data_IF_521047483239
#
_entry.id   IF_521047483239
#
_cell.length_a   1.000
_cell.length_b   1.000
_cell.length_c   1.000
_cell.angle_alpha   90.00
_cell.angle_beta   90.00
_cell.angle_gamma   90.00
#
_symmetry.space_group_name_H-M   'P 1'
#
loop_
_entity.id
_entity.type
_entity.pdbx_description
1 polymer ?
#
# COMPACT_ATOMS: atom_id res chain seq x y z
N UNK A 1 8.67 1.07 -12.28
CA UNK A 1 7.51 0.10 -12.55
C UNK A 1 7.17 -0.32 -11.01
N UNK A 2 6.23 -0.60 -9.82
CA UNK A 2 5.31 -1.04 -9.64
C UNK A 2 4.42 -2.64 -9.65
N UNK A 3 4.67 -3.60 -9.09
CA UNK A 3 3.55 -4.53 -9.17
C UNK A 3 3.02 -4.29 -8.13
N UNK A 4 1.73 -4.86 -8.57
CA UNK A 4 0.69 -4.49 -7.47
C UNK A 4 0.10 -6.14 -7.24
N UNK A 5 -0.03 -6.92 -6.46
CA UNK A 5 -0.82 -8.11 -5.79
C UNK A 5 -1.98 -8.20 -4.86
N UNK A 6 -2.65 -8.57 -5.25
CA UNK A 6 -4.06 -8.51 -4.08
C UNK A 6 -3.18 -9.14 -2.67
N UNK A 7 -3.80 -8.63 -1.46
CA UNK A 7 -3.66 -10.06 -0.43
C UNK A 7 -4.20 -10.80 -0.48
N UNK A 8 -4.21 -12.21 0.13
CA UNK A 8 -4.87 -13.23 0.15
C UNK A 8 -6.54 -12.64 1.05
N UNK A 9 -7.94 -13.40 0.46
CA UNK A 9 -8.81 -12.94 0.58
C UNK A 9 -8.90 -13.27 2.41
N UNK A 10 -8.67 -14.44 3.22
CA UNK A 10 -8.23 -14.57 4.57
C UNK A 10 -8.21 -13.50 5.27
N UNK A 11 -6.94 -13.06 5.13
CA UNK A 11 -6.26 -12.01 5.47
C UNK A 11 -7.08 -10.67 5.40
N UNK A 12 -7.41 -10.60 4.27
CA UNK A 12 -8.85 -9.13 3.64
C UNK A 12 -9.20 -9.48 5.10
N UNK A 13 -10.23 -10.15 5.02
CA UNK A 13 -11.25 -10.57 5.97
C UNK A 13 -10.83 -10.54 7.42
N UNK A 14 -9.73 -10.94 7.84
CA UNK A 14 -9.09 -10.51 9.45
C UNK A 14 -9.31 -9.13 9.33
N UNK A 15 -8.84 -8.13 8.44
CA UNK A 15 -8.28 -6.97 8.76
C UNK A 15 -9.42 -6.24 8.65
N UNK A 16 -10.74 -6.60 8.20
CA UNK A 16 -11.89 -6.02 8.34
C UNK A 16 -12.81 -6.79 9.42
N UNK A 17 -12.33 -7.31 10.38
CA UNK A 17 -13.00 -8.68 11.31
C UNK A 17 -13.91 -7.25 12.09
N UNK A 18 -12.82 -6.29 12.60
CA UNK A 18 -13.61 -5.09 13.36
C UNK A 18 -14.48 -3.91 12.74
N UNK A 19 -14.53 -4.16 11.63
CA UNK A 19 -15.32 -3.02 10.72
C UNK A 19 -16.50 -3.57 9.88
N UNK A 20 -17.82 -3.72 10.65
CA UNK A 20 -19.26 -3.48 10.08
C UNK A 20 -19.55 -3.17 9.03
N UNK A 21 -19.30 -1.62 8.71
CA UNK A 21 -19.15 -1.17 7.52
C UNK A 21 -18.13 -0.36 6.75
N UNK A 22 -17.86 -1.17 5.95
CA UNK A 22 -16.39 -0.60 4.98
C UNK A 22 -17.05 0.16 3.46
N UNK A 23 -16.02 1.22 3.35
CA UNK A 23 -16.07 1.61 2.11
C UNK A 23 -15.00 1.12 1.03
N UNK A 24 -14.99 0.71 0.06
CA UNK A 24 -14.17 0.21 -0.87
C UNK A 24 -13.70 1.59 -2.04
N UNK A 25 -12.57 1.88 -1.79
CA UNK A 25 -11.96 2.96 -2.50
C UNK A 25 -10.49 2.40 -3.75
N UNK A 26 -11.27 2.25 -5.02
CA UNK A 26 -10.23 1.63 -6.46
C UNK A 26 -9.20 2.56 -6.71
N UNK A 27 -7.97 2.50 -7.02
CA UNK A 27 -7.22 2.58 -7.87
C UNK A 27 -7.37 2.79 -9.78
N UNK A 28 -7.81 3.27 -10.26
CA UNK A 28 -7.51 3.25 -11.86
C UNK A 28 -6.16 3.48 -12.67
N UNK A 29 -4.94 3.45 -11.88
CA UNK A 29 -3.68 3.45 -12.17
C UNK A 29 -3.23 1.87 -12.46
N UNK A 30 -1.86 1.74 -11.86
CA UNK A 30 -1.30 0.99 -11.76
C UNK A 30 -1.91 -0.23 -12.03
N UNK A 31 -2.44 -0.49 -10.32
CA UNK A 31 -3.57 -2.18 -10.44
C UNK A 31 -4.13 -2.66 -11.53
N UNK A 32 -4.66 -1.66 -12.13
CA UNK A 32 -5.35 -2.06 -13.59
C UNK A 32 -4.30 -3.05 -14.76
N UNK A 33 -3.10 -2.18 -14.65
CA UNK A 33 -2.02 -2.75 -15.37
C UNK A 33 -1.56 -4.20 -14.62
N UNK A 34 -1.63 -4.61 -13.32
CA UNK A 34 -1.43 -5.71 -12.77
C UNK A 34 -2.40 -6.69 -12.76
N UNK A 35 -3.36 -6.58 -13.16
CA UNK A 35 -4.75 -7.55 -13.02
C UNK A 35 -5.08 -7.08 -11.41
N UNK A 36 -4.76 -6.46 -10.75
CA UNK A 36 -4.99 -6.44 -9.43
C UNK A 36 -5.96 -5.63 -8.61
N UNK A 37 -6.53 -4.78 -9.72
CA UNK A 37 -7.28 -3.60 -9.54
C UNK A 37 -8.41 -3.11 -10.02
N UNK A 38 -9.05 -2.45 -11.06
CA UNK A 38 -10.52 -2.17 -11.39
C UNK A 38 -11.62 -2.39 -11.09
N UNK A 39 -12.72 -2.15 -12.19
CA UNK A 39 -13.67 -2.46 -11.73
C UNK A 39 -14.39 -3.98 -11.42
N UNK A 40 -13.66 -4.81 -11.57
CA UNK A 40 -13.96 -6.33 -11.67
C UNK A 40 -13.50 -6.31 -10.11
N UNK A 41 -12.37 -6.30 -10.22
CA UNK A 41 -11.77 -6.24 -8.35
C UNK A 41 -12.86 -5.92 -7.54
N UNK A 42 -13.27 -4.24 -7.40
CA UNK A 42 -14.38 -4.21 -6.94
C UNK A 42 -15.46 -4.58 -6.78
N UNK A 43 -16.13 -5.00 -7.71
CA UNK A 43 -17.22 -5.58 -7.76
C UNK A 43 -17.40 -7.16 -6.86
N UNK A 44 -16.00 -7.92 -7.30
CA UNK A 44 -15.59 -9.28 -6.70
C UNK A 44 -15.45 -8.60 -4.96
N UNK A 45 -14.54 -7.97 -4.62
CA UNK A 45 -14.62 -7.26 -3.52
C UNK A 45 -15.95 -7.03 -2.99
N UNK A 46 -16.64 -6.36 -3.23
CA UNK A 46 -17.58 -6.32 -3.06
C UNK A 46 -18.88 -7.16 -2.68
N UNK A 47 -18.80 -8.14 -3.44
CA UNK A 47 -19.99 -10.06 -3.38
C UNK A 47 -18.85 -10.23 -2.63
N UNK A 48 -18.00 -10.66 -2.19
CA UNK A 48 -17.08 -11.53 -1.44
C UNK A 48 -16.93 -10.62 0.02
N UNK A 49 -17.58 -9.60 0.73
CA UNK A 49 -18.01 -8.70 1.59
C UNK A 49 -19.29 -8.49 2.14
N UNK A 50 -20.26 -8.61 1.28
CA UNK A 50 -21.49 -8.23 1.21
C UNK A 50 -22.33 -10.07 2.04
N UNK A 51 -21.52 -10.24 3.04
CA UNK A 51 -21.86 -11.12 3.82
C UNK A 51 -23.11 -10.56 4.99
N UNK A 52 -23.83 -11.56 5.62
CA UNK A 52 -24.19 -11.46 7.38
C UNK A 52 -23.55 -10.87 8.04
N UNK A 53 -23.60 -9.46 8.57
CA UNK A 53 -22.73 -8.97 9.64
C UNK A 53 -21.78 -7.89 9.15
N UNK A 54 -21.77 -7.58 7.78
CA UNK A 54 -20.53 -6.40 6.61
C UNK A 54 -20.88 -5.88 5.87
N UNK A 55 -21.46 -4.48 5.56
CA UNK A 55 -22.19 -4.13 4.47
C UNK A 55 -21.26 -2.78 4.45
N UNK A 56 -21.12 -2.91 2.81
CA UNK A 56 -20.50 -1.75 1.84
C UNK A 56 -21.56 -0.67 1.61
N UNK A 57 -20.76 0.44 2.36
CA UNK A 57 -21.46 1.59 2.16
C UNK A 57 -21.50 2.47 0.95
N UNK A 58 -20.39 2.14 -0.35
CA UNK A 58 -20.32 2.52 -1.18
C UNK A 58 -19.01 2.22 -1.63
N UNK A 59 -19.05 2.43 -3.10
CA UNK A 59 -17.74 2.04 -3.70
C UNK A 59 -17.28 3.55 -5.04
N UNK A 60 -15.87 3.58 -4.79
CA UNK A 60 -15.60 4.58 -5.60
C UNK A 60 -14.32 4.26 -6.85
N UNK A 61 -13.97 4.77 -7.93
CA UNK A 61 -12.85 4.50 -8.11
C UNK A 61 -12.05 5.85 -8.84
N UNK A 62 -10.62 6.02 -8.78
CA UNK A 62 -9.81 7.63 -8.61
C UNK A 62 -8.39 6.88 -9.71
N UNK A 63 -8.23 7.49 -10.65
CA UNK A 63 -7.46 6.92 -11.20
C UNK A 63 -5.72 7.36 -10.88
N UNK A 64 -5.80 8.27 -10.09
CA UNK A 64 -4.48 8.63 -9.41
C UNK A 64 -4.79 8.47 -7.61
N UNK A 65 -5.15 7.60 -6.71
CA UNK A 65 -4.85 7.61 -5.89
C UNK A 65 -3.43 8.01 -4.66
N UNK A 66 -2.42 8.12 -5.60
CA UNK A 66 -1.18 8.53 -5.19
C UNK A 66 -1.18 10.22 -5.20
N UNK A 67 -2.27 10.61 -5.92
CA UNK A 67 -2.18 11.94 -5.64
C UNK A 67 -2.99 12.48 -4.88
N UNK A 68 -2.57 12.94 -3.80
CA UNK A 68 -3.89 13.34 -2.56
C UNK A 68 -4.63 14.36 -2.52
N UNK A 69 -3.92 14.82 -3.35
CA UNK A 69 -5.30 16.45 -3.89
C UNK A 69 -6.26 16.08 -4.52
N UNK A 70 -6.14 15.10 -5.47
CA UNK A 70 -7.20 14.33 -6.24
C UNK A 70 -7.90 13.36 -5.42
N UNK A 71 -7.61 12.97 -4.34
CA UNK A 71 -8.20 11.79 -3.67
C UNK A 71 -9.01 12.62 -2.65
N UNK A 72 -8.31 14.02 -2.19
CA UNK A 72 -9.80 14.63 -1.37
C UNK A 72 -10.50 15.45 -1.95
N UNK A 73 -10.31 16.33 -3.65
CA UNK A 73 -11.07 16.13 -3.95
C UNK A 73 -12.45 15.44 -4.28
N UNK A 74 -12.13 14.33 -4.39
CA UNK A 74 -13.28 13.34 -5.25
C UNK A 74 -13.60 12.61 -3.59
N UNK A 75 -13.03 12.70 -3.18
CA UNK A 75 -13.50 11.91 -1.56
C UNK A 75 -14.80 12.88 -1.45
N UNK A 76 -14.63 14.44 -1.23
CA UNK A 76 -15.73 15.20 -0.73
C UNK A 76 -17.18 15.00 -1.20
N UNK A 77 -17.40 13.90 -2.69
CA UNK A 77 -18.61 13.59 -3.16
C UNK A 77 -18.90 12.62 -2.44
N UNK A 78 -18.40 11.91 -1.51
CA UNK A 78 -18.25 10.56 -0.92
C UNK A 78 -18.82 10.84 0.91
N UNK A 79 -18.85 11.80 1.60
CA UNK A 79 -18.47 12.52 2.72
C UNK A 79 -19.98 11.32 3.17
N UNK A 80 -20.87 11.46 2.34
CA UNK A 80 -22.05 10.72 3.00
C UNK A 80 -22.00 9.24 3.62
N UNK A 81 -21.75 8.81 2.31
CA UNK A 81 -21.00 7.57 2.70
C UNK A 81 -19.59 7.18 3.47
N UNK A 82 -18.79 7.83 3.60
CA UNK A 82 -17.41 7.59 4.54
C UNK A 82 -17.83 8.05 6.22
N UNK A 83 -18.54 9.12 6.63
CA UNK A 83 -19.25 9.68 7.55
C UNK A 83 -20.12 8.44 8.04
N UNK A 84 -20.66 6.90 7.38
CA UNK A 84 -21.44 6.11 7.48
C UNK A 84 -20.35 4.70 7.41
N UNK A 85 -19.25 4.51 7.45
CA UNK A 85 -18.03 3.88 7.44
C UNK A 85 -17.48 3.79 8.66
N UNK A 86 -16.71 2.64 8.97
CA UNK A 86 -15.85 2.12 10.27
C UNK A 86 -14.87 2.26 9.46
N UNK A 87 -14.03 1.96 8.56
CA UNK A 87 -13.15 2.21 7.79
C UNK A 87 -13.14 2.34 6.15
N UNK A 88 -12.24 2.52 5.48
CA UNK A 88 -11.68 2.43 3.90
C UNK A 88 -11.13 1.20 3.37
N UNK A 89 -11.46 0.20 2.89
CA UNK A 89 -10.10 -1.08 2.12
C UNK A 89 -10.02 0.00 0.80
N UNK A 90 -9.00 0.23 0.39
CA UNK A 90 -8.43 0.92 -0.25
C UNK A 90 -7.05 -0.68 -1.52
N UNK A 91 -8.20 -0.47 -2.82
CA UNK A 91 -7.31 -1.30 -3.58
C UNK A 91 -6.18 -0.17 -4.53
N UNK A 92 -4.68 -0.62 -3.50
CA UNK A 92 -3.54 0.73 -4.50
C UNK A 92 -2.31 0.15 -3.91
N UNK A 93 -1.68 0.92 -4.26
CA UNK A 93 -0.33 1.08 -3.97
C UNK A 93 0.03 1.61 -2.70
N UNK A 94 1.14 0.97 -1.61
CA UNK A 94 1.37 1.72 -0.26
C UNK A 94 1.21 3.56 -0.48
N UNK A 95 1.65 3.63 -1.12
CA UNK A 95 1.37 5.48 -1.70
C UNK A 95 0.05 5.89 -1.52
N UNK A 96 -1.03 5.20 -2.14
CA UNK A 96 -2.37 5.34 -2.27
C UNK A 96 -3.09 5.18 -1.03
N UNK A 97 -2.43 4.24 -0.47
CA UNK A 97 -3.00 4.10 1.02
C UNK A 97 -2.90 5.37 2.13
N UNK A 98 -1.36 5.83 1.91
CA UNK A 98 -1.07 6.61 2.69
C UNK A 98 -1.68 8.12 2.32
N UNK A 99 -1.89 8.46 0.72
CA UNK A 99 -2.44 9.28 0.37
C UNK A 99 -4.34 9.54 0.92
N UNK A 100 -4.83 8.24 0.79
CA UNK A 100 -6.01 8.29 1.48
C UNK A 100 -6.06 8.39 2.84
N UNK A 101 -5.22 7.97 3.84
CA UNK A 101 -5.32 8.02 4.82
C UNK A 101 -5.24 9.28 5.70
N UNK A 102 -4.00 10.26 5.01
CA UNK A 102 -4.26 11.68 5.36
C UNK A 102 -5.33 12.31 4.36
N UNK A 103 -6.28 11.93 3.93
CA UNK A 103 -7.64 12.53 3.69
C UNK A 103 -8.98 12.65 4.33
N UNK A 104 -8.86 11.31 4.86
CA UNK A 104 -9.85 10.76 5.67
C UNK A 104 -9.50 10.37 7.59
N UNK A 105 -10.42 10.17 8.57
CA UNK A 105 -10.58 10.41 9.85
C UNK A 105 -10.99 8.79 10.02
N UNK A 106 -10.77 8.26 9.50
CA UNK A 106 -11.40 6.72 9.79
C UNK A 106 -10.32 5.75 9.30
N UNK A 107 -9.78 4.37 9.93
CA UNK A 107 -8.37 3.57 9.57
C UNK A 107 -8.52 3.46 7.77
N UNK A 108 -7.71 3.95 7.31
CA UNK A 108 -7.29 3.31 5.82
C UNK A 108 -6.72 1.67 5.71
N UNK A 109 -7.38 0.76 5.04
CA UNK A 109 -7.09 -0.91 5.26
C UNK A 109 -6.40 -1.16 3.63
N UNK A 110 -4.92 -1.28 3.80
CA UNK A 110 -4.51 -2.22 2.19
C UNK A 110 -4.93 -3.40 1.76
N UNK A 111 -5.97 -3.53 0.66
CA UNK A 111 -6.28 -4.61 0.17
C UNK A 111 -5.25 -5.55 -1.20
N UNK A 112 -4.04 -4.40 -1.20
CA UNK A 112 -2.94 -4.66 -1.45
C UNK A 112 -2.04 -4.74 -1.23
N UNK A 113 -0.73 -5.60 -1.74
CA UNK A 113 0.53 -5.52 -1.37
C UNK A 113 1.37 -4.81 -2.50
N UNK A 114 2.40 -4.28 -2.21
CA UNK A 114 2.97 -3.23 -3.73
C UNK A 114 4.62 -4.24 -3.68
N UNK A 115 4.98 -4.56 -4.75
CA UNK A 115 6.01 -5.33 -4.73
C UNK A 115 6.89 -4.14 -5.67
N UNK A 116 7.94 -3.63 -5.59
CA UNK A 116 9.36 -2.98 -6.09
C UNK A 116 10.00 -3.62 -7.48
N UNK A 117 9.56 -2.83 -8.67
CA UNK A 117 10.17 -3.58 -9.84
C UNK A 117 11.32 -2.80 -10.38
N UNK A 118 11.59 -1.79 -9.29
CA UNK A 118 12.77 -0.75 -9.76
C UNK A 118 12.77 -0.39 -10.72
N UNK A 119 11.98 0.33 -11.22
CA UNK A 119 12.56 1.20 -12.39
C UNK A 119 11.44 2.80 -11.97
N UNK A 120 11.54 3.77 -12.75
CA UNK A 120 10.84 5.03 -12.82
C UNK A 120 9.47 4.90 -12.61
N UNK A 121 8.54 5.38 -12.03
CA UNK A 121 7.60 5.55 -11.15
C UNK A 121 7.07 6.98 -11.98
N UNK A 122 5.87 6.65 -12.05
CA UNK A 122 5.06 8.28 -12.33
C UNK A 122 4.14 8.30 -10.83
N UNK A 123 5.20 8.83 -10.14
CA UNK A 123 4.94 9.20 -8.51
C UNK A 123 4.10 10.99 -8.76
N UNK A 124 3.14 11.19 -8.01
CA UNK A 124 3.01 12.76 -7.38
C UNK A 124 3.69 13.05 -6.48
N UNK A 125 4.97 14.35 -6.77
CA UNK A 125 6.02 14.60 -5.60
C UNK A 125 5.37 14.94 -4.42
N UNK A 126 4.92 13.80 -3.27
CA UNK A 126 4.49 14.33 -2.48
C UNK A 126 4.94 13.67 -1.24
N UNK A 127 4.71 13.76 -0.06
CA UNK A 127 5.17 13.00 1.37
C UNK A 127 5.26 11.50 1.14
N UNK A 128 4.39 10.88 0.87
CA UNK A 128 3.95 9.75 1.10
C UNK A 128 4.76 9.09 0.08
N UNK A 129 5.06 8.29 0.75
CA UNK A 129 6.20 7.04 0.05
C UNK A 129 6.17 5.18 0.12
N UNK A 130 6.89 4.98 -0.43
CA UNK A 130 6.34 3.31 -0.50
C UNK A 130 8.14 2.62 -0.70
N UNK A 131 8.21 1.69 -0.28
CA UNK A 131 9.23 0.97 -0.75
C UNK A 131 9.33 0.04 -1.42
N UNK A 132 7.68 -0.62 -1.66
CA UNK A 132 7.36 -1.49 -2.20
C UNK A 132 8.25 -3.30 -1.46
N UNK A 133 7.57 -3.35 -0.55
CA UNK A 133 7.95 -4.39 0.60
C UNK A 133 7.49 -5.74 0.57
N UNK A 134 6.27 -5.80 -0.62
CA UNK A 134 5.96 -6.89 -0.51
C UNK A 134 4.67 -7.42 0.67
N UNK A 135 5.25 -6.66 2.05
CA UNK A 135 3.94 -6.88 3.00
C UNK A 135 3.73 -5.54 3.68
N UNK A 136 1.98 -5.20 3.01
CA UNK A 136 1.57 -3.55 3.57
C UNK A 136 1.31 -4.10 4.87
N UNK A 137 1.85 -3.00 5.77
CA UNK A 137 1.29 -3.12 7.26
C UNK A 137 0.61 -1.58 7.54
N UNK A 138 0.27 -0.75 6.79
CA UNK A 138 -0.67 0.04 6.81
C UNK A 138 -1.41 0.18 7.45
N UNK A 139 -2.32 -0.81 8.02
CA UNK A 139 -3.28 -0.97 8.66
C UNK A 139 -3.23 -0.84 10.45
N UNK A 140 -2.35 -1.47 10.43
CA UNK A 140 -1.44 -1.43 11.87
C UNK A 140 -0.66 0.33 12.27
N UNK A 141 -0.34 0.86 11.68
CA UNK A 141 0.28 2.04 11.62
C UNK A 141 -0.34 3.33 11.13
N UNK A 142 -1.81 3.40 10.69
CA UNK A 142 -2.90 4.03 10.76
C UNK A 142 -2.40 5.02 9.44
N UNK A 143 -2.02 4.16 8.92
CA UNK A 143 -1.46 4.47 7.12
C UNK A 143 -0.35 5.73 7.27
N UNK A 144 0.56 4.99 7.73
CA UNK A 144 1.74 6.04 8.20
C UNK A 144 3.17 4.72 7.80
N UNK A 145 3.71 5.03 6.77
CA UNK A 145 4.94 3.59 6.50
C UNK A 145 5.69 3.42 7.54
N UNK A 146 5.98 2.67 8.43
CA UNK A 146 6.99 2.88 9.29
C UNK A 146 8.65 2.65 8.43
N UNK A 147 8.47 2.03 7.28
CA UNK A 147 9.38 1.63 6.66
C UNK A 147 10.18 2.46 6.11
N UNK A 148 9.38 3.82 5.27
CA UNK A 148 10.16 4.61 4.16
C UNK A 148 10.15 6.07 5.47
N UNK A 149 9.38 6.13 6.48
CA UNK A 149 9.09 7.29 7.32
C UNK A 149 10.11 7.35 8.21
N UNK A 150 10.67 6.08 8.49
CA UNK A 150 11.60 5.94 9.87
C UNK A 150 13.19 5.77 9.42
N UNK A 151 14.19 6.83 9.87
CA UNK A 151 15.29 6.55 9.46
C UNK A 151 15.78 5.57 9.62
N UNK A 152 15.52 4.39 10.36
CA UNK A 152 15.95 3.54 10.80
C UNK A 152 15.28 2.00 10.46
N UNK A 153 14.09 2.06 9.43
CA UNK A 153 13.13 1.50 8.61
C UNK A 153 12.53 0.61 10.04
N UNK A 154 12.54 0.60 11.20
CA UNK A 154 12.04 -0.09 11.79
C UNK A 154 10.56 -0.55 11.89
N UNK A 155 9.51 -1.89 11.78
CA UNK A 155 8.47 -2.42 12.15
C UNK A 155 8.09 -2.80 13.24
N UNK A 156 9.27 -3.18 14.17
CA UNK A 156 9.15 -3.65 15.51
C UNK A 156 8.21 -2.76 16.63
N UNK A 157 8.06 -1.34 16.26
CA UNK A 157 8.13 -0.01 17.37
C UNK A 157 9.14 0.87 17.23
N UNK A 158 9.01 1.62 18.47
CA UNK A 158 9.76 2.65 18.21
C UNK A 158 11.50 2.14 18.84
N UNK A 159 12.28 3.27 18.57
CA UNK A 159 13.67 2.98 18.77
C UNK A 159 13.92 3.64 19.97
N UNK A 160 12.91 4.33 21.26
CA UNK A 160 13.49 5.35 22.38
C UNK A 160 14.02 6.35 22.40
N UNK A 161 14.79 6.43 21.18
CA UNK A 161 15.51 7.42 20.56
C UNK A 161 14.50 8.85 19.72
N UNK A 162 13.78 9.11 20.50
CA UNK A 162 12.48 10.38 20.11
C UNK A 162 13.19 11.23 21.00
N UNK A 163 13.42 12.55 20.37
CA UNK A 163 13.32 13.65 21.03
C UNK A 163 12.55 14.89 20.79
N UNK A 164 11.40 15.33 21.67
CA UNK A 164 10.44 16.63 21.26
C UNK A 164 9.63 16.08 19.94
N UNK A 165 9.08 14.67 19.33
CA UNK A 165 8.57 14.22 18.47
C UNK A 165 9.59 14.24 17.15
N UNK A 166 10.41 14.58 17.57
CA UNK A 166 11.89 14.62 16.15
C UNK A 166 12.86 13.10 16.61
N UNK A 167 13.15 13.07 15.44
CA UNK A 167 14.37 11.58 15.20
C UNK A 167 15.58 11.53 15.34
N UNK A 168 16.07 11.01 16.60
CA UNK A 168 17.75 10.58 16.86
C UNK A 168 18.53 10.76 15.39
N UNK A 169 17.95 10.64 14.97
CA UNK A 169 19.09 9.96 13.74
C UNK A 169 19.34 11.34 12.68
N UNK A 170 17.87 11.84 12.50
CA UNK A 170 17.84 13.42 11.63
C UNK A 170 16.73 14.14 12.58
N UNK A 171 17.60 15.09 13.00
CA UNK A 171 16.96 16.53 13.88
C UNK A 171 15.56 17.15 13.09
N UNK A 172 15.53 17.48 11.78
CA UNK A 172 14.72 18.35 11.06
C UNK A 172 14.08 17.31 10.64
N UNK A 173 13.71 16.04 10.69
CA UNK A 173 12.51 14.86 10.79
C UNK A 173 11.99 14.46 11.54
N UNK A 174 10.71 14.21 11.51
CA UNK A 174 9.52 14.14 12.34
C UNK A 174 9.39 12.23 12.34
N UNK A 175 9.99 12.03 14.45
CA UNK A 175 9.98 10.61 14.12
C UNK A 175 8.62 9.98 13.56
N UNK A 176 8.94 8.79 12.58
CA UNK A 176 7.29 7.84 12.22
C UNK A 176 6.96 7.26 13.05
N UNK A 177 7.41 6.94 14.60
CA UNK A 177 6.80 6.28 15.51
C UNK A 177 5.66 6.98 16.18
N UNK A 178 6.36 8.76 16.63
CA UNK A 178 5.74 9.36 17.01
C UNK A 178 4.75 10.04 16.32
N UNK A 179 4.55 10.16 15.35
CA UNK A 179 3.14 10.44 14.29
C UNK A 179 2.25 9.42 13.75
N UNK A 180 2.99 8.02 13.94
CA UNK A 180 1.72 6.33 14.32
C UNK A 180 1.18 6.73 15.44
N UNK A 181 1.62 6.96 16.72
CA UNK A 181 1.17 7.13 17.64
C UNK A 181 -0.03 8.33 18.03
N UNK A 182 0.16 9.41 17.52
CA UNK A 182 -0.39 10.31 17.46
C UNK A 182 -2.19 9.94 16.39
N UNK A 183 -1.44 9.70 15.58
CA UNK A 183 -2.61 8.93 14.46
C UNK A 183 -3.43 7.84 14.73
N UNK A 184 -3.13 6.79 15.46
CA UNK A 184 -3.87 5.83 16.30
C UNK A 184 -4.25 6.23 17.66
N UNK A 185 -3.54 7.24 18.44
CA UNK A 185 -4.51 7.93 19.38
C UNK A 185 -5.74 8.56 18.82
N UNK A 186 -5.62 9.60 17.95
CA UNK A 186 -7.25 10.15 17.12
C UNK A 186 -7.74 8.99 16.70
N UNK A 187 -7.66 7.91 16.05
CA UNK A 187 -8.35 6.82 15.44
C UNK A 187 -9.23 6.19 16.66
N UNK A 188 -8.47 6.38 17.48
CA UNK A 188 -8.76 5.12 19.03
C UNK A 188 -8.57 3.99 18.85
N UNK A 189 -7.31 3.81 18.32
CA UNK A 189 -6.82 2.35 17.62
C UNK A 189 -5.49 2.18 18.21
N UNK A 190 -5.23 2.61 20.19
CA UNK A 190 -3.57 2.15 19.78
C UNK A 190 -3.29 0.75 20.28
N UNK A 191 -4.13 -0.01 20.35
CA UNK A 191 -3.97 -1.46 20.89
C UNK A 191 -3.31 -1.98 19.62
N UNK A 192 -3.16 -1.60 18.34
CA UNK A 192 -2.47 -1.74 17.53
C UNK A 192 -0.82 -1.86 17.12
N UNK A 193 -0.49 -0.40 18.58
CA UNK A 193 0.88 -0.40 18.70
C UNK A 193 1.25 -1.69 19.48
N UNK A 194 0.55 -2.42 20.45
CA UNK A 194 0.79 -3.64 20.70
C UNK A 194 0.56 -5.08 20.36
N UNK A 195 0.71 -4.98 19.16
CA UNK A 195 -0.02 -5.80 18.01
C UNK A 195 1.72 -6.44 17.49
N UNK A 196 1.77 -7.35 17.14
CA UNK A 196 3.61 -7.75 16.91
C UNK A 196 3.54 -7.99 15.19
N UNK A 197 4.13 -7.23 14.34
CA UNK A 197 3.90 -8.03 12.91
C UNK A 197 4.54 -8.88 12.65
N UNK A 198 3.74 -9.74 11.45
CA UNK A 198 4.34 -11.15 11.18
C UNK A 198 5.65 -10.67 10.91
N UNK A 199 6.39 -11.86 10.73
CA UNK A 199 7.96 -11.89 10.08
C UNK A 199 7.86 -11.63 8.76
N UNK A 200 8.42 -10.67 8.39
CA UNK A 200 8.35 -10.12 6.95
C UNK A 200 8.89 -11.51 5.90
N UNK A 201 8.48 -11.83 5.19
CA UNK A 201 8.99 -12.55 3.90
C UNK A 201 10.08 -11.63 2.90
N UNK A 202 11.12 -12.20 3.12
CA UNK A 202 11.63 -11.08 2.17
C UNK A 202 11.99 -12.01 0.99
N UNK A 203 11.39 -12.44 0.11
CA UNK A 203 11.24 -13.02 -0.87
C UNK A 203 10.60 -12.25 -1.21
N UNK A 204 9.67 -11.56 -1.18
CA UNK A 204 8.23 -10.40 -1.58
C UNK A 204 9.14 -9.44 -1.53
N UNK A 205 10.64 -9.37 -1.29
CA UNK A 205 11.32 -7.62 -1.32
C UNK A 205 11.93 -7.53 -3.21
N UNK A 206 11.86 -8.61 -4.09
CA UNK A 206 11.93 -8.47 -5.55
C UNK A 206 10.54 -9.15 -5.98
N UNK A 207 10.44 -8.56 -7.08
CA UNK A 207 9.78 -9.47 -8.20
C UNK A 207 10.10 -10.97 -8.48
N UNK A 208 8.67 -12.07 -8.98
CA UNK A 208 9.17 -13.00 -8.53
C UNK A 208 9.61 -13.63 -10.13
N UNK A 209 10.43 -14.44 -10.29
CA UNK A 209 10.82 -15.04 -11.11
C UNK A 209 10.35 -14.89 -12.81
N UNK A 210 8.45 -15.31 -12.43
CA UNK A 210 7.71 -15.36 -13.63
C UNK A 210 7.46 -13.81 -13.95
N UNK A 211 7.28 -13.04 -13.25
CA UNK A 211 7.10 -11.69 -13.19
C UNK A 211 7.90 -10.71 -13.95
N UNK A 212 9.46 -11.11 -14.11
CA UNK A 212 10.77 -10.47 -14.39
C UNK A 212 10.78 -10.44 -15.99
N UNK A 213 9.22 -9.69 -16.58
CA UNK A 213 9.20 -9.86 -17.76
C UNK A 213 9.42 -8.62 -18.53
N UNK A 214 10.00 -7.35 -17.78
CA UNK A 214 10.62 -6.29 -18.27
C UNK A 214 12.04 -6.12 -19.05
N UNK A 215 12.14 -5.04 -19.37
CA UNK A 215 13.50 -4.64 -20.49
C UNK A 215 15.11 -4.64 -18.96
N UNK A 216 14.41 -4.70 -18.00
CA UNK A 216 15.81 -4.54 -16.81
C UNK A 216 16.24 -5.94 -16.80
N UNK A 217 15.30 -7.21 -16.86
CA UNK A 217 15.76 -8.35 -16.49
C UNK A 217 16.13 -8.97 -18.20
N UNK A 218 16.50 -8.10 -19.17
CA UNK A 218 16.67 -8.54 -20.64
C UNK A 218 17.98 -9.19 -20.56
N UNK A 219 19.09 -8.84 -19.61
CA UNK A 219 20.30 -9.11 -19.80
C UNK A 219 20.37 -10.64 -18.78
N UNK A 220 19.16 -11.09 -18.12
CA UNK A 220 19.24 -12.23 -17.59
C UNK A 220 18.61 -13.41 -18.18
N UNK A 221 17.34 -13.05 -19.32
CA UNK A 221 17.02 -13.94 -20.19
C UNK A 221 18.18 -14.24 -21.40
N UNK A 222 18.31 -15.75 -22.42
CA UNK A 222 18.47 -16.32 -22.69
C UNK A 222 18.84 -15.36 -24.22
N UNK A 223 20.34 -14.92 -24.73
CA UNK A 223 20.44 -13.96 -26.04
C UNK A 223 19.72 -14.75 -26.98
N UNK A 224 18.34 -13.46 -27.49
CA UNK A 224 17.24 -13.96 -28.43
C UNK A 224 18.42 -14.14 -29.89
N UNK A 225 19.71 -13.64 -29.71
CA UNK A 225 20.47 -13.73 -31.26
C UNK A 225 21.56 -14.06 -30.15
N UNK A 226 22.00 -15.51 -31.72
CA UNK A 226 23.38 -15.86 -31.03
C UNK A 226 24.18 -15.80 -32.55
N UNK A 227 25.26 -14.94 -32.49
CA UNK A 227 26.44 -14.29 -33.62
C UNK A 227 26.64 -15.63 -34.12
N UNK A 228 26.17 -15.89 -35.47
CA UNK A 228 27.34 -16.89 -36.62
C UNK A 228 28.07 -16.75 -36.02
N UNK A 229 28.78 -18.20 -35.18
CA UNK A 229 31.03 -18.03 -35.40
C UNK A 229 30.97 -17.69 -36.77
N UNK A 230 32.20 -16.77 -36.81
CA UNK A 230 33.09 -16.89 -37.89
C UNK A 230 33.82 -17.63 -38.32
N UNK A 231 32.88 -18.23 -39.90
CA UNK A 231 33.90 -19.33 -40.19
C UNK A 231 35.15 -18.84 -40.37
N UNK A 232 36.19 -19.81 -39.61
CA UNK A 232 37.93 -19.63 -39.67
C UNK A 232 37.89 -19.38 -40.99
N UNK A 233 38.75 -18.39 -41.73
CA UNK A 233 39.67 -18.62 -42.97
C UNK A 233 40.37 -19.44 -42.80
N UNK A 234 40.03 -20.90 -43.48
CA UNK A 234 40.77 -22.23 -43.25
C UNK A 234 41.53 -21.55 -45.18
#
# INVERSE_FOLDING_TARGET
>A
MIVNIPKPMDEVKELLADYPRVFILGCGGCPIGCESGGQKRLDELKAELARPGRTVSGTQMIDFLCNKALVGAQLRYQIPALKLSDAVLVVSCGVGVQATSAMIDIPALPANNTLNSQGMQGLWPSTERCDGCGDCVLHLTGGICPITRCAKSLLNGQCGGTHDGKCEVESNRDCAWHLIYERLKALGKLDNLKKLPRLRDYRNWDVSDKDRGTTRWSLEKDPLYKAPKSAGNQ
#
